data_IF_008772557649
#
_entry.id   IF_008772557649
#
_cell.length_a   1.000
_cell.length_b   1.000
_cell.length_c   1.000
_cell.angle_alpha   90.00
_cell.angle_beta   90.00
_cell.angle_gamma   90.00
#
_symmetry.space_group_name_H-M   'P 1'
#
loop_
_entity.id
_entity.type
_entity.pdbx_description
1 polymer ?
#
# COMPACT_ATOMS: atom_id res chain seq x y z
N UNK A 1 -12.73 -10.14 -9.83
CA UNK A 1 -13.24 -9.18 -8.36
C UNK A 1 -12.40 -8.98 -8.02
N UNK A 2 -12.11 -7.45 -8.26
CA UNK A 2 -11.36 -6.69 -7.57
C UNK A 2 -12.38 -6.58 -6.05
N UNK A 3 -11.88 -6.83 -5.26
CA UNK A 3 -12.52 -7.14 -3.69
C UNK A 3 -13.37 -5.25 -3.79
N UNK A 4 -13.50 -5.20 -2.86
CA UNK A 4 -13.90 -3.96 -1.97
C UNK A 4 -12.62 -3.15 -1.70
N UNK A 5 -11.91 -4.12 -0.72
CA UNK A 5 -10.44 -3.83 -0.07
C UNK A 5 -9.75 -3.36 -1.17
N UNK A 6 -9.55 -4.32 -2.04
CA UNK A 6 -8.72 -3.50 -3.74
C UNK A 6 -9.08 -2.05 -3.86
N UNK A 7 -10.50 -1.61 -3.68
CA UNK A 7 -10.96 -0.53 -4.55
C UNK A 7 -10.34 0.62 -3.10
N UNK A 8 -10.43 0.15 -2.09
CA UNK A 8 -10.49 0.96 -0.76
C UNK A 8 -8.95 1.24 -0.74
N UNK A 9 -7.85 0.29 -0.98
CA UNK A 9 -6.34 0.70 -0.88
C UNK A 9 -5.89 1.13 -1.74
N UNK A 10 -6.27 1.20 -3.25
CA UNK A 10 -6.47 2.23 -4.33
C UNK A 10 -6.75 3.64 -4.11
N UNK A 11 -7.78 3.75 -3.56
CA UNK A 11 -8.09 5.38 -2.86
C UNK A 11 -7.41 6.00 -1.99
N UNK A 12 -6.71 4.81 -1.01
CA UNK A 12 -5.76 5.47 -0.03
C UNK A 12 -4.75 5.86 -0.91
N UNK A 13 -3.65 4.99 -1.72
CA UNK A 13 -2.89 5.05 -2.22
C UNK A 13 -3.13 6.50 -3.57
N UNK A 14 -3.66 6.51 -4.28
CA UNK A 14 -4.16 8.12 -4.34
C UNK A 14 -4.19 9.37 -4.03
N UNK A 15 -4.81 9.08 -2.79
CA UNK A 15 -5.09 10.67 -2.16
C UNK A 15 -3.45 10.94 -1.18
N UNK A 16 -2.78 10.14 -1.52
CA UNK A 16 -1.45 9.89 -0.91
C UNK A 16 -0.55 10.40 -1.46
N UNK A 17 -0.24 9.97 -3.03
CA UNK A 17 0.64 9.98 -3.58
C UNK A 17 0.07 10.82 -5.50
N UNK A 18 1.30 11.65 -5.41
CA UNK A 18 1.57 12.23 -6.47
C UNK A 18 2.07 10.84 -7.61
N UNK A 19 2.54 9.80 -7.31
CA UNK A 19 3.07 8.97 -8.53
C UNK A 19 2.36 8.00 -9.18
N UNK A 20 2.70 7.47 -9.73
CA UNK A 20 1.76 6.06 -10.56
C UNK A 20 2.04 4.89 -9.91
N UNK A 21 1.80 4.95 -8.55
CA UNK A 21 1.90 3.59 -7.93
C UNK A 21 0.98 2.54 -8.40
N UNK A 22 2.02 1.72 -8.82
CA UNK A 22 1.64 0.00 -9.35
C UNK A 22 1.73 -1.07 -7.92
N UNK A 23 0.25 -1.04 -7.77
CA UNK A 23 -0.11 -1.84 -6.77
C UNK A 23 0.03 -3.23 -7.10
N UNK A 24 0.65 -4.51 -6.88
CA UNK A 24 0.16 -5.73 -7.24
C UNK A 24 0.60 -6.53 -6.05
N UNK A 25 0.30 -8.28 -6.22
CA UNK A 25 0.05 -9.13 -5.25
C UNK A 25 -0.24 -8.97 -3.79
N UNK A 26 -1.73 -8.51 -3.94
CA UNK A 26 -1.96 -8.55 -2.71
C UNK A 26 -2.56 -9.60 -2.00
N UNK A 27 -2.61 -9.51 -0.65
CA UNK A 27 -2.88 -10.96 0.20
C UNK A 27 -3.70 -10.10 1.39
N UNK A 28 -4.90 -11.08 2.09
CA UNK A 28 -5.61 -9.94 2.83
C UNK A 28 -5.84 -11.43 3.06
N UNK A 29 -5.94 -11.55 4.59
CA UNK A 29 -6.13 -12.25 5.82
C UNK A 29 -6.79 -11.71 6.84
N UNK A 30 -7.73 -12.48 7.36
CA UNK A 30 -8.76 -12.21 8.54
C UNK A 30 -9.10 -12.96 9.41
N UNK A 31 -8.58 -12.51 10.33
CA UNK A 31 -7.94 -12.78 12.04
C UNK A 31 -9.58 -12.67 12.81
N UNK A 32 -10.75 -12.70 12.69
CA UNK A 32 -11.80 -12.48 13.69
C UNK A 32 -12.12 -11.24 13.60
N UNK A 33 -11.93 -9.91 14.53
CA UNK A 33 -11.56 -8.74 13.96
C UNK A 33 -10.77 -7.97 13.67
N UNK A 34 -9.61 -8.49 13.28
CA UNK A 34 -8.35 -7.89 12.64
C UNK A 34 -8.13 -8.51 11.24
N UNK A 35 -7.83 -7.59 10.61
CA UNK A 35 -7.50 -7.42 9.07
C UNK A 35 -6.00 -7.26 8.61
N UNK A 36 -5.19 -7.87 8.02
CA UNK A 36 -3.92 -8.50 8.15
C UNK A 36 -3.75 -7.78 6.31
N UNK A 37 -3.18 -7.22 5.83
CA UNK A 37 -3.65 -7.07 4.55
C UNK A 37 -1.71 -6.89 3.81
N UNK A 38 -0.99 -7.48 3.21
CA UNK A 38 0.08 -7.26 2.35
C UNK A 38 0.00 -7.15 1.40
N UNK A 39 0.41 -6.30 0.95
CA UNK A 39 0.59 -6.03 -0.82
C UNK A 39 2.36 -5.27 -1.36
N UNK A 40 2.66 -5.36 -2.10
CA UNK A 40 3.48 -4.49 -3.45
C UNK A 40 3.58 -3.22 -4.10
N UNK A 41 4.10 -2.47 -3.99
CA UNK A 41 4.36 -1.18 -4.24
C UNK A 41 5.43 -1.53 -5.20
N UNK A 42 5.26 -0.60 -6.51
CA UNK A 42 6.83 0.00 -7.24
C UNK A 42 6.50 1.54 -7.23
N UNK A 43 7.60 1.99 -6.51
CA UNK A 43 8.61 3.44 -6.74
C UNK A 43 9.44 3.96 -7.33
N UNK A 44 9.55 4.98 -7.77
CA UNK A 44 10.67 5.47 -8.44
C UNK A 44 12.20 5.27 -8.17
N UNK A 45 13.13 4.95 -8.94
CA UNK A 45 14.41 4.27 -8.59
C UNK A 45 15.20 5.27 -7.78
N UNK A 46 14.57 6.59 -7.89
CA UNK A 46 15.77 7.76 -7.18
C UNK A 46 15.38 7.86 -5.72
N UNK A 47 13.73 7.65 -5.04
CA UNK A 47 13.10 7.72 -4.27
C UNK A 47 13.96 7.35 -2.96
N UNK A 48 14.44 8.35 -1.91
CA UNK A 48 15.35 7.95 -0.81
C UNK A 48 14.83 6.85 -0.28
N UNK A 49 15.20 6.15 0.76
CA UNK A 49 14.73 5.22 1.47
C UNK A 49 13.87 5.80 2.89
N UNK A 50 14.49 7.03 3.15
CA UNK A 50 13.77 8.32 4.14
C UNK A 50 12.32 8.25 3.55
N UNK A 51 11.93 8.87 2.24
CA UNK A 51 10.79 9.07 1.30
C UNK A 51 10.27 7.90 1.37
N UNK A 52 10.90 7.11 1.09
CA UNK A 52 9.93 5.51 0.76
C UNK A 52 8.81 5.48 2.26
N UNK A 53 9.88 5.15 2.82
CA UNK A 53 9.42 4.99 4.41
C UNK A 53 8.27 5.80 5.29
N UNK A 54 8.71 6.87 4.60
CA UNK A 54 7.95 7.93 5.38
C UNK A 54 6.09 8.01 4.44
N UNK A 55 6.34 7.45 3.46
CA UNK A 55 5.15 7.27 2.48
C UNK A 55 4.38 6.31 2.90
N UNK A 56 5.52 4.97 3.14
CA UNK A 56 4.72 3.88 3.46
C UNK A 56 3.85 3.53 4.53
N UNK A 57 4.74 4.49 5.63
CA UNK A 57 3.84 4.77 6.97
C UNK A 57 2.04 5.53 7.33
N UNK A 58 2.72 6.71 6.02
CA UNK A 58 1.59 7.11 5.97
C UNK A 58 0.58 6.71 5.22
N UNK A 59 0.78 5.41 4.52
CA UNK A 59 -0.43 4.71 3.89
C UNK A 59 -1.05 3.84 4.80
N UNK A 60 -0.11 3.05 5.59
CA UNK A 60 -0.55 2.15 6.83
C UNK A 60 -0.98 2.66 7.86
N UNK A 61 -0.68 4.05 8.21
CA UNK A 61 -2.18 4.82 9.23
C UNK A 61 -3.06 4.97 8.66
N UNK A 62 -3.37 5.65 7.49
CA UNK A 62 -4.65 5.79 6.80
C UNK A 62 -5.33 4.26 6.97
N UNK A 63 -4.68 3.06 6.27
CA UNK A 63 -5.41 1.59 6.34
C UNK A 63 -5.49 1.45 7.67
N UNK A 64 -4.97 1.78 8.08
CA UNK A 64 -5.35 1.38 10.22
C UNK A 64 -6.44 2.05 10.72
N UNK A 65 -6.23 3.57 10.72
CA UNK A 65 -7.20 4.38 10.87
C UNK A 65 -8.86 4.65 10.27
N UNK A 66 -8.61 4.41 9.11
CA UNK A 66 -10.03 4.15 7.99
C UNK A 66 -10.89 3.12 7.84
N UNK A 67 -10.03 1.75 8.30
CA UNK A 67 -10.24 0.69 7.66
C UNK A 67 -10.06 -0.28 9.05
N UNK A 68 -9.49 -0.05 9.89
CA UNK A 68 -8.93 -1.53 10.60
C UNK A 68 -8.17 -2.37 10.48
N UNK A 69 -7.57 -1.92 9.55
CA UNK A 69 -6.35 -2.83 8.71
C UNK A 69 -5.17 -2.94 8.67
N UNK A 70 -4.10 -3.66 9.17
CA UNK A 70 -2.80 -3.26 9.65
C UNK A 70 -2.32 -3.75 8.49
N UNK A 71 -1.24 -3.11 7.98
CA UNK A 71 -0.96 -3.40 6.51
C UNK A 71 0.93 -4.03 6.59
N UNK A 72 0.80 -4.76 6.02
CA UNK A 72 2.46 -4.83 5.76
C UNK A 72 3.00 -3.94 3.80
N UNK A 73 3.88 -3.30 3.33
CA UNK A 73 3.99 -2.95 2.60
C UNK A 73 5.74 -3.07 1.54
N UNK A 74 5.45 -4.09 0.96
CA UNK A 74 6.96 -5.02 -0.01
C UNK A 74 6.89 -3.35 -1.14
N UNK A 75 8.16 -2.88 -0.71
CA UNK A 75 8.61 -1.70 -2.28
C UNK A 75 9.71 -2.70 -3.19
N UNK A 76 8.95 -2.10 -4.41
CA UNK A 76 10.19 -2.76 -5.21
C UNK A 76 10.55 -0.92 -6.31
N UNK A 77 11.75 -1.46 -6.88
CA UNK A 77 11.80 0.06 -7.71
C UNK A 77 11.08 -0.33 -9.08
N UNK A 78 10.64 0.43 -9.84
CA UNK A 78 10.03 0.50 -11.22
C UNK A 78 10.97 -0.21 -11.89
N UNK A 79 10.59 -1.48 -12.74
CA UNK A 79 11.58 -2.02 -13.39
C UNK A 79 12.40 -1.20 -14.76
N UNK A 80 13.29 -0.60 -14.93
CA UNK A 80 13.89 -0.76 -16.53
C UNK A 80 13.47 -1.50 -17.21
N UNK A 81 12.75 -0.88 -18.42
CA UNK A 81 12.01 -2.22 -19.48
C UNK A 81 14.03 -1.84 -20.24
#
# INVERSE_FOLDING_TARGET
CVDEYGVAVYRVLFLETIHDIQLHHIHLHSYGEHQELTFHIRLPNMMTVEESHALVTAIRQKLRDNLSIEATIHIEPYQRQ
#
